data_IF_443619707387
#
_entry.id   IF_443619707387
#
_cell.length_a   1.000
_cell.length_b   1.000
_cell.length_c   1.000
_cell.angle_alpha   90.00
_cell.angle_beta   90.00
_cell.angle_gamma   90.00
#
_symmetry.space_group_name_H-M   'P 1'
#
loop_
_entity.id
_entity.type
_entity.pdbx_description
1 polymer ?
#
# COMPACT_ATOMS: atom_id res chain seq x y z
N UNK A 1 -9.63 20.27 21.32
CA UNK A 1 -8.85 19.56 21.33
C UNK A 1 -8.32 19.05 19.72
N UNK A 2 -7.32 19.07 19.38
CA UNK A 2 -7.19 18.66 18.08
C UNK A 2 -6.66 17.55 17.77
N UNK A 3 -7.91 16.88 17.50
CA UNK A 3 -7.47 14.79 17.07
C UNK A 3 -5.91 14.98 16.39
N UNK A 4 -5.10 15.19 16.12
CA UNK A 4 -3.73 15.10 15.73
C UNK A 4 -3.40 14.00 16.02
N UNK A 5 -3.01 13.06 14.73
CA UNK A 5 -2.27 12.07 14.75
C UNK A 5 -0.67 12.41 13.96
N UNK A 6 0.33 11.31 15.13
CA UNK A 6 1.41 11.87 14.30
C UNK A 6 2.35 10.19 14.16
N UNK A 7 2.93 10.21 13.30
CA UNK A 7 4.08 9.18 12.74
C UNK A 7 5.33 9.19 13.74
N UNK A 8 5.98 8.19 14.45
CA UNK A 8 7.12 8.29 15.14
C UNK A 8 8.74 9.55 14.42
N UNK A 9 8.56 9.40 13.34
CA UNK A 9 9.38 10.66 12.77
C UNK A 9 8.98 11.97 12.75
N UNK A 10 7.22 12.32 12.57
CA UNK A 10 7.28 13.27 13.37
C UNK A 10 7.03 13.45 14.55
N UNK A 11 6.68 12.36 15.76
CA UNK A 11 6.87 12.92 17.19
C UNK A 11 8.22 13.02 17.58
N UNK A 12 9.58 12.19 17.39
CA UNK A 12 10.89 12.50 17.04
C UNK A 12 10.95 14.02 16.99
N UNK A 13 10.57 14.68 15.96
CA UNK A 13 10.63 15.59 15.48
C UNK A 13 10.50 16.70 16.84
N UNK A 14 9.32 16.58 17.28
CA UNK A 14 8.45 17.50 18.09
C UNK A 14 9.02 17.76 19.73
N UNK A 15 9.54 15.82 19.70
CA UNK A 15 10.35 15.83 20.97
C UNK A 15 11.83 15.98 21.21
N UNK A 16 12.35 16.54 19.99
CA UNK A 16 13.66 16.72 19.75
C UNK A 16 15.12 15.35 20.15
N UNK A 17 14.04 14.64 19.68
CA UNK A 17 14.84 12.98 20.36
C UNK A 17 15.06 12.57 18.46
N UNK A 18 15.81 11.76 18.53
CA UNK A 18 16.25 10.13 17.51
C UNK A 18 14.79 9.42 17.63
N UNK A 19 14.55 8.75 15.93
CA UNK A 19 13.81 8.14 15.68
C UNK A 19 13.76 6.67 17.04
N UNK A 20 15.41 6.29 16.86
CA UNK A 20 15.73 5.16 17.61
C UNK A 20 14.98 5.33 19.07
N UNK A 21 15.68 6.53 19.69
CA UNK A 21 15.24 7.03 21.00
C UNK A 21 13.76 6.92 21.03
N UNK A 22 12.88 7.47 20.06
CA UNK A 22 11.17 7.52 20.43
C UNK A 22 10.87 6.38 20.15
N UNK A 23 11.25 5.07 19.57
CA UNK A 23 11.51 3.80 19.65
C UNK A 23 11.11 2.97 20.66
N UNK A 24 12.33 3.22 21.22
CA UNK A 24 12.44 3.08 22.23
C UNK A 24 11.42 3.16 23.42
N UNK A 25 11.28 4.44 23.51
CA UNK A 25 10.12 5.02 24.77
C UNK A 25 8.49 4.47 24.04
N UNK A 26 8.30 3.88 23.41
CA UNK A 26 7.11 3.55 22.51
C UNK A 26 7.56 2.21 23.16
N UNK A 27 8.11 1.26 23.01
CA UNK A 27 8.26 0.02 23.27
C UNK A 27 8.26 -0.08 24.91
N UNK A 28 8.75 0.92 25.44
CA UNK A 28 8.64 0.95 27.10
C UNK A 28 7.25 1.41 27.24
N UNK A 29 6.65 1.60 27.02
CA UNK A 29 5.38 2.45 27.20
C UNK A 29 5.29 3.33 28.11
N UNK A 30 6.25 4.40 27.68
CA UNK A 30 6.32 5.55 28.38
C UNK A 30 5.48 6.72 27.57
N UNK A 31 5.23 6.62 26.26
CA UNK A 31 4.41 7.47 25.21
C UNK A 31 3.37 6.18 24.91
N UNK A 32 2.33 6.45 25.06
CA UNK A 32 1.33 5.43 24.96
C UNK A 32 1.11 5.77 23.12
N UNK A 33 0.95 4.72 22.55
CA UNK A 33 0.70 4.56 21.24
C UNK A 33 -0.50 3.64 20.27
N UNK A 34 -1.02 3.42 19.70
CA UNK A 34 -1.72 2.52 18.76
C UNK A 34 -0.70 1.57 17.98
N UNK A 35 -0.35 0.86 17.77
CA UNK A 35 0.28 -0.34 16.98
C UNK A 35 -1.02 -0.48 15.69
N UNK A 36 -0.97 0.31 14.98
CA UNK A 36 -1.35 0.19 13.43
C UNK A 36 -1.18 -1.35 12.80
N UNK A 37 -2.90 -1.50 12.41
CA UNK A 37 -3.02 -2.48 11.86
C UNK A 37 -2.23 -3.04 10.92
N UNK A 38 -1.67 -2.17 10.05
CA UNK A 38 -1.38 -2.85 8.52
C UNK A 38 0.21 -3.12 8.65
N UNK A 39 0.98 -2.60 9.72
CA UNK A 39 2.18 -3.05 9.69
C UNK A 39 3.24 -2.48 11.46
N UNK A 40 1.99 -2.75 11.87
CA UNK A 40 2.75 -2.11 13.36
C UNK A 40 3.40 -1.18 13.61
N UNK A 41 2.89 0.34 12.86
CA UNK A 41 3.75 1.04 12.88
C UNK A 41 2.88 1.88 14.16
N UNK A 42 3.80 2.51 14.82
CA UNK A 42 3.10 3.12 15.96
C UNK A 42 2.81 4.47 15.49
N UNK A 43 1.39 4.48 15.86
CA UNK A 43 0.36 5.95 15.58
C UNK A 43 0.34 6.48 17.09
N UNK A 44 0.81 8.27 16.99
CA UNK A 44 0.89 7.88 18.38
C UNK A 44 0.02 9.63 18.71
N UNK A 45 -1.06 9.72 19.53
CA UNK A 45 -2.24 10.80 19.21
C UNK A 45 -1.74 12.48 20.05
N UNK A 46 -1.63 12.95 19.55
CA UNK A 46 -1.37 14.32 19.99
C UNK A 46 -1.15 14.74 21.72
N UNK A 47 -2.43 13.80 22.43
CA UNK A 47 -2.49 13.86 23.75
C UNK A 47 -1.68 13.35 24.61
N UNK A 48 -0.89 12.00 23.82
CA UNK A 48 -0.01 11.13 24.49
C UNK A 48 1.73 12.39 24.19
N UNK A 49 1.70 12.83 23.47
CA UNK A 49 3.07 13.59 23.41
C UNK A 49 2.59 14.65 24.51
N UNK A 50 1.83 15.46 24.49
CA UNK A 50 1.25 16.34 25.82
C UNK A 50 1.75 16.06 26.89
N UNK A 51 1.21 14.74 27.33
CA UNK A 51 1.44 14.00 28.91
C UNK A 51 2.77 13.44 28.40
N UNK A 52 3.45 13.71 27.70
CA UNK A 52 4.76 12.85 28.13
C UNK A 52 6.15 13.90 28.28
N UNK A 53 5.52 15.25 27.63
CA UNK A 53 6.04 16.52 27.79
C UNK A 53 5.61 17.46 28.70
N UNK A 54 4.33 17.26 29.46
CA UNK A 54 4.13 17.97 30.57
C UNK A 54 3.71 19.34 30.03
N UNK A 55 3.73 19.65 28.96
CA UNK A 55 3.19 21.05 28.28
C UNK A 55 2.22 21.16 27.15
N UNK A 56 1.38 21.93 27.04
CA UNK A 56 0.48 21.80 25.51
C UNK A 56 1.75 21.86 24.70
N UNK A 57 1.01 20.76 22.96
CA UNK A 57 1.88 21.40 21.78
C UNK A 57 1.92 22.59 21.50
N UNK A 58 2.13 23.42 20.76
CA UNK A 58 1.21 24.56 20.51
C UNK A 58 1.03 24.37 19.06
N UNK A 59 -0.33 24.54 19.18
CA UNK A 59 -1.50 24.11 18.17
C UNK A 59 -1.01 25.73 17.40
N UNK A 60 -0.22 25.07 16.04
CA UNK A 60 -0.27 26.08 15.04
C UNK A 60 0.84 26.25 13.67
N UNK A 61 1.00 25.59 12.57
CA UNK A 61 1.22 26.37 10.99
C UNK A 61 2.70 26.46 10.69
N UNK A 62 3.74 26.17 11.96
CA UNK A 62 5.09 26.34 11.80
C UNK A 62 5.42 24.95 11.38
N UNK A 63 5.30 23.75 11.51
CA UNK A 63 5.72 22.79 11.18
C UNK A 63 5.69 22.50 9.82
N UNK A 64 4.27 23.13 9.18
CA UNK A 64 4.10 22.95 7.77
C UNK A 64 4.79 23.53 7.01
N UNK A 65 5.36 25.04 7.16
CA UNK A 65 6.07 25.88 6.76
C UNK A 65 7.49 25.56 6.61
N UNK A 66 8.20 24.48 7.56
CA UNK A 66 9.93 24.09 6.91
C UNK A 66 9.67 22.47 6.17
N UNK A 67 8.93 22.53 6.19
CA UNK A 67 8.56 21.04 5.99
C UNK A 67 9.05 21.45 3.49
N UNK A 68 8.58 22.00 3.41
CA UNK A 68 8.52 22.23 2.16
C UNK A 68 9.92 22.71 1.12
N UNK A 69 11.06 22.68 2.22
CA UNK A 69 11.93 23.53 1.13
C UNK A 69 13.40 22.86 1.34
N UNK A 70 13.38 21.52 2.23
CA UNK A 70 14.48 20.73 1.76
C UNK A 70 14.63 19.56 1.92
N UNK A 71 14.58 18.80 1.08
CA UNK A 71 15.07 16.86 0.63
C UNK A 71 13.92 16.49 0.23
N UNK A 72 13.69 16.48 -0.89
CA UNK A 72 13.37 15.75 -2.11
C UNK A 72 14.54 14.57 -2.06
N UNK A 73 14.73 13.99 -0.96
CA UNK A 73 15.46 12.42 -0.60
C UNK A 73 15.08 11.37 -0.15
N UNK A 74 13.70 11.04 -0.51
CA UNK A 74 13.69 9.28 -0.48
C UNK A 74 13.68 8.75 1.06
N UNK A 75 12.62 8.97 1.61
CA UNK A 75 12.33 7.59 2.99
C UNK A 75 10.80 7.33 2.15
N UNK A 76 10.37 6.71 1.33
CA UNK A 76 9.09 5.83 1.28
C UNK A 76 8.74 4.94 2.21
N UNK A 77 7.65 5.47 2.84
CA UNK A 77 6.56 5.05 3.59
C UNK A 77 6.46 3.53 3.41
N UNK A 78 7.23 2.49 4.08
CA UNK A 78 6.77 1.04 4.95
C UNK A 78 4.69 1.13 5.22
N UNK A 79 4.00 1.89 4.27
CA UNK A 79 2.92 0.97 3.67
C UNK A 79 3.47 -0.23 2.78
N UNK A 80 2.17 -1.06 2.82
CA UNK A 80 2.08 -2.11 1.82
C UNK A 80 1.45 -1.10 0.64
N UNK A 81 2.32 -0.09 0.08
CA UNK A 81 1.89 -0.10 -1.61
C UNK A 81 2.10 -1.07 -2.36
N UNK A 82 1.45 -2.24 -2.89
CA UNK A 82 1.71 -2.95 -3.45
C UNK A 82 1.78 -2.17 -4.48
N UNK A 83 3.52 -2.17 -5.20
CA UNK A 83 4.23 -1.09 -5.89
C UNK A 83 3.57 -1.97 -7.21
N UNK A 84 1.97 -1.79 -7.33
CA UNK A 84 0.76 -1.74 -9.03
C UNK A 84 2.25 -0.75 -9.18
N UNK A 85 3.02 -0.49 -9.79
CA UNK A 85 4.13 -0.17 -10.76
C UNK A 85 3.16 0.28 -11.91
N UNK A 86 3.41 1.86 -11.76
CA UNK A 86 2.41 2.54 -12.61
C UNK A 86 2.72 1.98 -14.23
N UNK A 87 1.44 1.25 -15.09
CA UNK A 87 0.96 0.22 -15.75
C UNK A 87 2.26 0.26 -17.05
N UNK A 88 3.82 -0.72 -16.62
CA UNK A 88 4.42 -0.14 -17.86
C UNK A 88 3.83 -0.51 -19.15
N UNK A 89 4.82 -0.28 -20.07
CA UNK A 89 4.15 -0.84 -21.58
C UNK A 89 3.87 -1.92 -21.46
N UNK A 90 4.61 -2.69 -21.26
CA UNK A 90 4.60 -4.27 -20.80
C UNK A 90 3.25 -4.94 -20.42
N UNK A 91 2.62 -4.15 -19.18
CA UNK A 91 1.76 -4.35 -18.93
C UNK A 91 0.24 -4.18 -19.46
N UNK A 92 0.28 -3.17 -20.26
CA UNK A 92 -0.88 -2.77 -21.84
C UNK A 92 -0.73 -4.13 -22.46
N UNK A 93 0.59 -4.47 -23.25
CA UNK A 93 0.77 -5.30 -24.00
C UNK A 93 0.34 -6.34 -23.76
N UNK A 94 0.80 -7.15 -22.38
CA UNK A 94 0.07 -8.41 -21.84
C UNK A 94 -1.50 -8.57 -21.59
N UNK A 95 -2.21 -7.42 -21.37
CA UNK A 95 -4.00 -7.44 -21.52
C UNK A 95 -3.82 -7.68 -22.56
N UNK A 96 -3.16 -7.26 -23.72
CA UNK A 96 -3.61 -7.27 -25.23
C UNK A 96 -3.49 -8.61 -25.53
N UNK A 97 -2.61 -9.23 -25.31
CA UNK A 97 -2.07 -10.72 -25.34
C UNK A 97 -3.01 -11.66 -24.92
N UNK A 98 -3.53 -11.43 -23.72
CA UNK A 98 -4.27 -12.20 -22.65
C UNK A 98 -5.55 -11.98 -23.83
N UNK A 99 -6.30 -11.01 -23.86
CA UNK A 99 -7.38 -10.75 -24.66
C UNK A 99 -7.37 -11.53 -25.71
N UNK A 100 -6.29 -11.27 -26.60
CA UNK A 100 -6.22 -12.16 -28.61
C UNK A 100 -6.08 -13.83 -27.99
N UNK A 101 -5.33 -14.53 -26.66
CA UNK A 101 -5.45 -15.25 -26.41
C UNK A 101 -6.55 -16.16 -25.72
N UNK A 102 -7.32 -15.53 -24.96
CA UNK A 102 -8.34 -15.71 -25.29
C UNK A 102 -9.52 -15.80 -26.10
N UNK A 103 -9.90 -15.01 -27.38
CA UNK A 103 -10.47 -14.47 -28.59
C UNK A 103 -9.77 -16.44 -29.68
N UNK A 104 -8.54 -16.50 -29.63
CA UNK A 104 -8.11 -17.30 -30.09
C UNK A 104 -8.98 -18.83 -29.68
N UNK A 105 -9.38 -19.33 -27.94
CA UNK A 105 -9.44 -20.25 -27.77
C UNK A 105 -10.75 -20.28 -28.22
N UNK A 106 -11.42 -19.42 -27.87
CA UNK A 106 -13.23 -19.38 -28.26
C UNK A 106 -12.96 -19.71 -29.41
N UNK A 107 -12.96 -19.09 -30.78
CA UNK A 107 -12.70 -19.61 -32.15
C UNK A 107 -12.04 -21.19 -32.14
N UNK A 108 -10.80 -21.20 -31.49
CA UNK A 108 -10.82 -23.05 -31.74
C UNK A 108 -11.96 -24.06 -30.82
N UNK A 109 -12.35 -23.38 -30.21
CA UNK A 109 -13.56 -24.82 -29.53
C UNK A 109 -14.91 -24.37 -30.52
N UNK A 110 -15.39 -23.10 -31.22
CA UNK A 110 -16.44 -22.81 -31.84
C UNK A 110 -16.21 -24.26 -33.46
N UNK A 111 -14.66 -23.77 -33.72
CA UNK A 111 -14.32 -24.75 -34.91
C UNK A 111 -14.02 -25.41 -34.78
N UNK A 112 -13.65 -26.54 -33.60
CA UNK A 112 -13.75 -27.84 -33.57
C UNK A 112 -14.77 -28.47 -33.27
N UNK A 113 -14.86 -29.39 -34.58
CA UNK A 113 -15.94 -30.60 -34.52
C UNK A 113 -15.71 -31.74 -33.67
N UNK A 114 -14.57 -32.24 -33.43
CA UNK A 114 -14.39 -33.11 -32.76
C UNK A 114 -14.41 -33.10 -31.20
N UNK A 115 -15.69 -33.52 -30.15
CA UNK A 115 -15.70 -33.33 -29.27
C UNK A 115 -14.87 -34.66 -28.36
N UNK A 116 -14.11 -33.63 -27.39
CA UNK A 116 -13.19 -34.75 -26.99
C UNK A 116 -13.25 -33.88 -25.42
N UNK A 117 -14.39 -34.57 -23.88
CA UNK A 117 -14.86 -34.02 -23.24
C UNK A 117 -13.34 -33.24 -22.12
N UNK A 118 -12.04 -34.28 -22.33
CA UNK A 118 -10.76 -34.31 -21.54
C UNK A 118 -10.27 -32.89 -22.19
N UNK A 119 -10.22 -32.78 -23.95
CA UNK A 119 -9.74 -31.86 -24.44
C UNK A 119 -10.73 -30.48 -24.05
N UNK A 120 -11.58 -30.43 -24.01
CA UNK A 120 -12.90 -29.27 -23.40
C UNK A 120 -12.44 -29.00 -21.59
N UNK A 121 -12.32 -29.76 -20.80
CA UNK A 121 -11.85 -29.52 -19.60
C UNK A 121 -10.42 -29.11 -19.43
N UNK A 122 -9.73 -29.40 -20.10
CA UNK A 122 -8.03 -28.74 -20.36
C UNK A 122 -8.27 -27.56 -20.71
N UNK A 123 -9.17 -27.22 -21.47
CA UNK A 123 -9.24 -25.60 -22.30
C UNK A 123 -10.00 -24.85 -20.94
N UNK A 124 -11.06 -25.09 -21.14
CA UNK A 124 -12.08 -24.28 -19.88
C UNK A 124 -10.95 -24.15 -18.41
N UNK A 125 -10.55 -25.13 -18.19
CA UNK A 125 -9.14 -24.53 -16.97
C UNK A 125 -8.21 -23.75 -17.86
N UNK A 126 -7.83 -23.53 -18.81
CA UNK A 126 -6.89 -22.96 -19.22
C UNK A 126 -7.24 -21.46 -19.07
N UNK A 127 -8.50 -21.41 -19.76
CA UNK A 127 -9.47 -19.98 -20.14
C UNK A 127 -9.39 -19.47 -18.58
N UNK A 128 -9.59 -20.34 -17.69
CA UNK A 128 -10.30 -19.65 -16.11
C UNK A 128 -9.04 -19.15 -15.58
N UNK A 129 -7.73 -19.78 -15.79
CA UNK A 129 -6.51 -19.62 -15.02
C UNK A 129 -6.10 -18.49 -15.76
N UNK A 130 -5.71 -18.12 -17.30
CA UNK A 130 -5.96 -16.70 -18.02
C UNK A 130 -6.88 -15.74 -16.95
N UNK A 131 -8.62 -16.13 -17.37
CA UNK A 131 -8.67 -15.08 -16.55
C UNK A 131 -8.53 -14.86 -14.75
N UNK A 132 -7.77 -15.14 -14.43
CA UNK A 132 -7.90 -15.18 -12.56
C UNK A 132 -6.43 -14.38 -12.79
N UNK A 133 -5.05 -14.91 -13.80
CA UNK A 133 -4.00 -14.14 -14.25
C UNK A 133 -4.64 -12.82 -14.54
N UNK A 134 -5.40 -12.23 -15.53
CA UNK A 134 -6.08 -11.31 -15.54
C UNK A 134 -6.92 -10.41 -14.79
N UNK A 135 -7.18 -10.89 -13.98
CA UNK A 135 -7.57 -10.72 -13.07
C UNK A 135 -6.90 -9.92 -11.87
N UNK A 136 -6.18 -11.04 -11.41
CA UNK A 136 -4.96 -10.76 -10.31
C UNK A 136 -4.27 -9.16 -10.51
N UNK A 137 -3.99 -8.83 -12.00
CA UNK A 137 -3.54 -7.01 -12.71
C UNK A 137 -4.12 -6.84 -12.87
N UNK A 138 -5.51 -6.71 -12.64
CA UNK A 138 -6.61 -5.40 -12.85
C UNK A 138 -7.22 -4.55 -11.37
N UNK A 139 -6.81 -5.62 -10.17
CA UNK A 139 -7.73 -5.41 -8.94
C UNK A 139 -7.22 -4.34 -8.39
N UNK A 140 -8.33 -3.28 -7.93
CA UNK A 140 -7.62 -1.73 -6.87
C UNK A 140 -6.98 -0.94 -7.83
N UNK A 141 -7.87 -0.25 -8.88
CA UNK A 141 -7.74 1.16 -8.07
C UNK A 141 -8.88 1.39 -7.97
N UNK A 142 -8.81 2.08 -6.28
CA UNK A 142 -10.02 2.53 -4.90
C UNK A 142 -9.81 3.96 -5.92
N UNK A 143 -11.22 4.34 -6.26
CA UNK A 143 -11.48 5.54 -6.99
C UNK A 143 -12.04 6.20 -5.09
#
# INVERSE_FOLDING_TARGET
MSNKIYNVKQAAKILGLSTNTTYKYLNEGRIKAARGDIRGTFIIPAKSLETFLGSKLPDDTLIESELSNHDEASFKDSAIVIDTSSPTLATKVTRILITISLLIIIADIVLTQNFSPIAQLARITLIAILLLISYQFGGFIKR
#
